data_IF_856939871973
#
_entry.id   IF_856939871973
#
_cell.length_a   1.000
_cell.length_b   1.000
_cell.length_c   1.000
_cell.angle_alpha   90.00
_cell.angle_beta   90.00
_cell.angle_gamma   90.00
#
_symmetry.space_group_name_H-M   'P 1'
#
loop_
_entity.id
_entity.type
_entity.pdbx_description
1 polymer ?
#
# COMPACT_ATOMS: atom_id res chain seq x y z
N UNK A 1 14.06 3.81 22.03
CA UNK A 1 13.74 5.07 21.49
C UNK A 1 12.41 4.41 20.43
N UNK A 2 11.07 4.41 20.86
CA UNK A 2 9.86 4.08 20.05
C UNK A 2 10.73 3.93 18.36
N UNK A 3 9.61 3.04 17.78
CA UNK A 3 9.70 3.17 16.54
C UNK A 3 9.41 4.10 15.18
N UNK A 4 8.12 4.55 15.99
CA UNK A 4 7.55 5.78 15.49
C UNK A 4 6.94 6.78 16.62
N UNK A 5 6.18 7.77 16.01
CA UNK A 5 5.35 8.36 17.20
C UNK A 5 4.16 7.96 16.26
N UNK A 6 3.34 7.62 16.90
CA UNK A 6 1.83 7.49 16.41
C UNK A 6 1.29 8.44 15.97
N UNK A 7 1.29 9.72 16.60
CA UNK A 7 0.46 10.50 16.56
C UNK A 7 0.85 12.05 14.84
N UNK A 8 2.20 11.36 14.00
CA UNK A 8 2.94 11.94 13.23
C UNK A 8 3.14 10.76 12.43
N UNK A 9 2.82 9.35 12.33
CA UNK A 9 2.41 8.67 11.54
C UNK A 9 1.32 8.33 10.78
N UNK A 10 1.79 7.85 9.38
CA UNK A 10 0.23 7.26 8.36
C UNK A 10 0.12 5.79 8.15
N UNK A 11 -0.45 4.87 8.43
CA UNK A 11 -0.43 3.39 7.86
C UNK A 11 -1.06 3.77 6.33
N UNK A 12 -0.50 3.67 4.83
CA UNK A 12 -0.41 3.60 3.40
C UNK A 12 -0.81 1.89 3.39
N UNK A 13 -2.08 1.60 3.22
CA UNK A 13 -2.50 0.02 2.87
C UNK A 13 -2.84 0.17 1.09
N UNK A 14 -1.95 -0.35 0.12
CA UNK A 14 -1.71 -0.47 -1.43
C UNK A 14 -2.80 -1.55 -1.95
N UNK A 15 -3.79 -1.15 -2.58
CA UNK A 15 -4.74 -2.14 -3.39
C UNK A 15 -5.09 -3.21 -3.14
N UNK A 16 -5.71 -2.95 -1.85
CA UNK A 16 -6.06 -4.55 -0.91
C UNK A 16 -7.38 -4.61 -1.44
N UNK A 17 -7.52 -5.30 -2.83
CA UNK A 17 -8.74 -5.44 -3.71
C UNK A 17 -8.90 -6.17 -4.24
N UNK A 18 -9.94 -6.86 -4.91
CA UNK A 18 -10.31 -7.95 -5.74
C UNK A 18 -9.38 -8.75 -6.69
N UNK A 19 -9.32 -7.51 -7.48
CA UNK A 19 -8.20 -7.18 -8.83
C UNK A 19 -6.76 -7.38 -8.54
N UNK A 20 -6.16 -7.62 -7.17
CA UNK A 20 -4.89 -8.36 -6.68
C UNK A 20 -5.52 -9.55 -5.69
N UNK A 21 -5.99 -9.33 -5.26
CA UNK A 21 -6.57 -10.68 -3.95
C UNK A 21 -6.67 -11.50 -4.85
N UNK A 22 -7.43 -11.96 -5.14
CA UNK A 22 -7.67 -12.82 -6.31
C UNK A 22 -6.81 -13.19 -7.39
N UNK A 23 -6.11 -13.14 -7.39
CA UNK A 23 -4.79 -13.58 -7.96
C UNK A 23 -3.59 -14.80 -7.22
N UNK A 24 -2.87 -15.50 -7.29
CA UNK A 24 -1.99 -16.29 -7.03
C UNK A 24 -1.21 -15.01 -6.10
N UNK A 25 -0.95 -15.30 -5.32
CA UNK A 25 0.33 -13.88 -3.84
C UNK A 25 1.20 -15.38 -2.99
N UNK A 26 2.27 -14.42 -3.35
CA UNK A 26 3.54 -15.29 -2.51
C UNK A 26 4.42 -14.46 -2.20
N UNK A 27 5.39 -14.51 -0.80
CA UNK A 27 5.66 -15.56 -0.01
C UNK A 27 4.03 -15.75 1.06
N UNK A 28 3.26 -14.24 1.06
CA UNK A 28 2.13 -14.17 2.40
C UNK A 28 1.10 -14.49 1.27
N UNK A 29 -0.37 -15.03 1.88
CA UNK A 29 -1.24 -15.34 1.39
C UNK A 29 -2.15 -13.93 1.35
N UNK A 30 -2.86 -13.11 0.66
CA UNK A 30 -3.52 -12.08 0.55
C UNK A 30 -4.59 -11.99 2.08
N UNK A 31 -5.31 -13.26 2.43
CA UNK A 31 -5.00 -12.93 3.71
C UNK A 31 -4.64 -12.52 5.04
N UNK A 32 -3.38 -13.28 4.64
CA UNK A 32 -2.61 -13.06 6.20
C UNK A 32 -2.01 -11.03 5.57
N UNK A 33 -1.92 -10.67 4.48
CA UNK A 33 -1.40 -9.57 3.93
C UNK A 33 -2.66 -8.89 4.58
N UNK A 34 -4.37 -8.97 4.62
CA UNK A 34 -5.27 -8.35 5.22
C UNK A 34 -5.33 -8.42 6.33
N UNK A 35 -5.38 -9.37 7.02
CA UNK A 35 -5.34 -9.47 8.76
C UNK A 35 -3.89 -8.66 9.20
N UNK A 36 -2.63 -8.53 8.94
CA UNK A 36 -1.63 -8.16 9.44
C UNK A 36 -1.73 -6.48 9.22
N UNK A 37 -2.58 -6.39 7.88
CA UNK A 37 -2.68 -4.42 7.74
C UNK A 37 -3.97 -4.02 8.44
N UNK A 38 -5.06 -5.16 9.00
CA UNK A 38 -5.92 -4.79 9.88
C UNK A 38 -5.46 -4.28 11.24
N UNK A 39 -4.12 -5.19 11.40
CA UNK A 39 -3.89 -5.51 12.85
C UNK A 39 -2.92 -4.17 13.10
N UNK A 40 -2.17 -4.07 12.04
CA UNK A 40 -1.83 -2.64 12.38
C UNK A 40 -2.46 -1.02 12.25
N UNK A 41 -3.28 -0.98 11.70
CA UNK A 41 -4.27 -0.04 11.65
C UNK A 41 -4.94 0.17 12.61
N UNK A 42 -5.62 -1.09 13.20
CA UNK A 42 -6.63 -1.09 14.76
C UNK A 42 -5.49 -0.55 15.59
N UNK A 43 -4.03 -0.77 15.49
CA UNK A 43 -3.57 -0.15 16.81
C UNK A 43 -2.76 1.14 16.48
N UNK A 44 -2.62 1.37 15.21
CA UNK A 44 -2.16 2.52 15.02
C UNK A 44 -3.38 4.19 15.15
N UNK A 45 -4.87 3.63 14.97
CA UNK A 45 -5.97 4.64 14.74
C UNK A 45 -5.90 5.03 16.80
N UNK A 46 -5.93 3.69 17.53
CA UNK A 46 -6.02 3.59 18.60
C UNK A 46 -4.89 4.30 19.70
N UNK A 47 -3.90 4.73 18.74
CA UNK A 47 -2.88 5.28 19.29
C UNK A 47 -2.61 6.81 18.74
N UNK A 48 -4.18 7.08 17.73
CA UNK A 48 -3.77 8.50 17.23
C UNK A 48 -3.29 9.00 15.95
N UNK A 49 -3.03 7.48 15.09
CA UNK A 49 -2.47 7.86 14.04
C UNK A 49 -3.41 7.84 12.46
N UNK A 50 -3.02 7.71 11.78
CA UNK A 50 -3.44 8.09 10.22
C UNK A 50 -3.71 7.01 9.74
N UNK A 51 -4.68 6.78 9.15
CA UNK A 51 -4.94 5.44 8.12
C UNK A 51 -5.79 6.09 6.86
N UNK A 52 -4.71 5.98 5.79
CA UNK A 52 -4.75 5.76 4.09
C UNK A 52 -5.05 4.56 3.59
N UNK A 53 -6.56 4.30 3.43
CA UNK A 53 -6.54 3.54 2.25
C UNK A 53 -6.26 3.74 1.17
N UNK A 54 -6.03 3.49 0.03
CA UNK A 54 -5.57 3.82 -1.07
C UNK A 54 -5.80 2.29 -2.49
N UNK A 55 -6.76 3.13 -3.49
CA UNK A 55 -7.28 1.44 -4.78
C UNK A 55 -6.74 2.18 -5.51
N UNK A 56 -6.77 0.61 -6.60
CA UNK A 56 -6.35 1.36 -7.87
C UNK A 56 -8.28 1.65 -8.91
N UNK A 57 -8.12 2.39 -9.33
CA UNK A 57 -9.22 2.36 -10.77
C UNK A 57 -9.31 3.01 -11.64
N UNK A 58 -10.04 2.74 -12.43
CA UNK A 58 -9.79 3.92 -13.87
C UNK A 58 -11.66 4.06 -14.26
N UNK A 59 -11.50 5.25 -15.16
CA UNK A 59 -13.20 5.56 -15.83
C UNK A 59 -13.01 3.77 -16.63
N UNK A 60 -14.19 3.65 -17.09
CA UNK A 60 -14.75 2.76 -17.90
C UNK A 60 -14.27 2.71 -19.61
N UNK A 61 -13.55 3.29 -19.97
CA UNK A 61 -12.50 3.41 -21.55
C UNK A 61 -11.40 3.89 -21.11
N UNK A 62 -11.09 3.42 -19.90
CA UNK A 62 -9.71 3.74 -19.35
C UNK A 62 -8.86 4.67 -20.25
N UNK A 63 -9.72 5.70 -20.03
CA UNK A 63 -8.54 7.44 -20.86
C UNK A 63 -7.54 7.66 -19.99
N UNK A 64 -7.78 7.15 -18.55
CA UNK A 64 -6.93 7.72 -17.49
C UNK A 64 -5.87 6.55 -17.19
N UNK A 65 -5.75 5.41 -17.84
CA UNK A 65 -4.97 4.18 -17.71
C UNK A 65 -3.26 4.69 -18.57
N UNK A 66 -2.82 4.18 -17.79
CA UNK A 66 -1.12 4.06 -18.38
C UNK A 66 -1.12 3.41 -19.79
N UNK A 67 -1.07 3.81 -20.34
CA UNK A 67 -1.20 2.82 -22.21
C UNK A 67 0.00 3.11 -22.69
N UNK A 68 1.45 3.41 -21.97
CA UNK A 68 2.65 3.14 -22.83
C UNK A 68 2.95 1.88 -23.60
N UNK A 69 3.73 1.57 -24.34
CA UNK A 69 4.28 0.57 -25.18
C UNK A 69 5.34 -0.10 -23.59
N UNK A 70 4.72 -1.25 -23.71
CA UNK A 70 5.95 -1.70 -22.53
C UNK A 70 6.10 -3.35 -23.10
N UNK A 71 7.20 -4.30 -22.56
CA UNK A 71 7.22 -5.68 -23.12
C UNK A 71 6.36 -6.92 -22.66
N UNK A 72 5.81 -6.03 -21.33
CA UNK A 72 4.79 -6.73 -20.68
C UNK A 72 3.64 -5.70 -20.13
N UNK A 73 2.95 -5.30 -21.27
CA UNK A 73 2.00 -3.84 -20.92
C UNK A 73 0.66 -4.48 -20.38
N UNK A 74 0.16 -3.63 -19.63
CA UNK A 74 -1.03 -4.13 -19.16
C UNK A 74 -2.02 -4.13 -19.90
N UNK A 75 -3.19 -5.28 -19.39
CA UNK A 75 -4.17 -5.17 -20.25
C UNK A 75 -5.46 -5.52 -19.88
N UNK A 76 -6.94 -4.50 -19.82
CA UNK A 76 -7.61 -4.14 -19.41
C UNK A 76 -9.17 -4.67 -19.81
N UNK A 77 -9.67 -4.96 -19.25
CA UNK A 77 -10.74 -6.05 -20.34
C UNK A 77 -11.84 -4.77 -20.77
N UNK A 78 -12.07 -5.18 -22.15
CA UNK A 78 -13.62 -4.02 -22.24
C UNK A 78 -14.80 -3.97 -21.15
N UNK A 79 -15.32 -2.76 -21.10
CA UNK A 79 -16.21 -2.36 -20.48
C UNK A 79 -16.33 -1.87 -19.07
N UNK A 80 -14.80 -1.70 -18.79
CA UNK A 80 -14.23 -1.38 -17.68
C UNK A 80 -14.29 -2.54 -16.56
N UNK A 81 -12.96 -2.25 -15.41
CA UNK A 81 -13.18 -3.45 -14.50
C UNK A 81 -14.40 -3.87 -13.90
N UNK A 82 -14.75 -5.15 -13.66
CA UNK A 82 -15.79 -5.38 -12.64
C UNK A 82 -15.94 -4.91 -11.32
N UNK A 83 -17.32 -4.92 -10.90
CA UNK A 83 -17.37 -4.41 -9.10
C UNK A 83 -16.50 -5.19 -8.32
N UNK A 84 -16.77 -6.82 -8.86
CA UNK A 84 -15.74 -7.40 -7.89
C UNK A 84 -14.01 -7.37 -7.46
N UNK A 85 -13.83 -7.00 -8.66
CA UNK A 85 -12.52 -6.45 -8.88
C UNK A 85 -12.18 -5.16 -7.98
N UNK A 86 -12.80 -4.26 -7.81
CA UNK A 86 -12.65 -2.81 -7.44
C UNK A 86 -13.05 -3.42 -5.46
N UNK A 87 -13.73 -4.20 -5.43
CA UNK A 87 -14.51 -4.68 -4.28
C UNK A 87 -13.27 -4.92 -3.31
N UNK A 88 -13.01 -3.89 -1.95
CA UNK A 88 -12.48 -4.12 -0.85
C UNK A 88 -12.85 -5.04 0.38
N UNK A 89 -11.71 -6.37 1.02
CA UNK A 89 -12.20 -7.10 1.96
C UNK A 89 -13.21 -6.57 2.96
N UNK A 90 -14.26 -7.20 3.62
CA UNK A 90 -14.66 -6.43 4.97
C UNK A 90 -13.67 -5.79 5.88
N UNK A 91 -13.18 -6.38 6.37
CA UNK A 91 -11.40 -6.59 7.60
C UNK A 91 -11.06 -5.13 6.69
N UNK A 92 -10.82 -4.73 5.57
CA UNK A 92 -10.49 -3.33 5.04
C UNK A 92 -11.32 -2.25 4.71
N UNK A 93 -12.54 -2.83 4.33
CA UNK A 93 -13.81 -1.76 4.51
C UNK A 93 -14.53 -1.59 5.72
N UNK A 94 -14.01 -1.97 6.74
CA UNK A 94 -14.42 -1.82 8.07
C UNK A 94 -13.27 -0.75 9.24
N UNK A 95 -11.94 -0.45 8.35
CA UNK A 95 -11.26 0.35 8.56
C UNK A 95 -11.72 1.73 8.60
N UNK A 96 -12.17 2.51 9.64
CA UNK A 96 -12.42 3.68 9.96
C UNK A 96 -10.95 4.74 8.69
N UNK A 97 -10.97 5.08 7.93
CA UNK A 97 -9.75 5.35 7.28
C UNK A 97 -10.21 7.13 6.83
N UNK A 98 -8.79 7.62 6.90
CA UNK A 98 -9.17 9.19 7.33
C UNK A 98 -9.10 9.57 6.07
N UNK A 99 -8.61 8.93 4.86
CA UNK A 99 -8.34 9.18 3.54
C UNK A 99 -8.73 8.04 2.67
N UNK A 100 -9.34 8.35 1.52
CA UNK A 100 -9.00 7.36 0.69
C UNK A 100 -8.32 7.97 -1.04
N UNK A 101 -7.61 7.33 -1.11
CA UNK A 101 -6.62 7.56 -2.28
C UNK A 101 -6.75 6.60 -4.00
N UNK A 102 -8.05 7.11 -5.20
CA UNK A 102 -7.66 6.44 -6.23
C UNK A 102 -6.93 6.67 -6.66
N UNK A 103 -5.74 5.30 -6.94
CA UNK A 103 -4.49 6.05 -8.21
C UNK A 103 -4.98 5.02 -9.79
N UNK A 104 -4.00 5.68 -10.97
CA UNK A 104 -4.06 5.11 -11.96
C UNK A 104 -2.66 4.54 -12.30
N UNK A 105 -1.86 4.50 -11.41
CA UNK A 105 -0.71 4.32 -11.46
C UNK A 105 -0.35 3.43 -10.51
N UNK A 106 1.07 2.69 -10.56
CA UNK A 106 1.65 1.72 -9.18
C UNK A 106 1.94 2.69 -8.36
N UNK A 107 2.35 4.51 -8.13
CA UNK A 107 2.36 4.68 -6.78
C UNK A 107 1.71 6.00 -6.66
N UNK A 108 1.02 5.60 -5.00
CA UNK A 108 0.80 5.96 -4.67
C UNK A 108 0.31 8.12 -4.31
N UNK A 109 1.69 8.58 -5.22
CA UNK A 109 1.98 9.22 -4.85
C UNK A 109 1.62 10.48 -6.15
N UNK A 110 2.00 9.59 -7.77
CA UNK A 110 2.03 10.06 -8.56
C UNK A 110 0.51 10.38 -9.30
N UNK A 111 0.32 11.77 -9.51
CA UNK A 111 -1.31 12.16 -9.69
C UNK A 111 -2.59 12.02 -8.91
N UNK A 112 -1.73 11.95 -7.52
CA UNK A 112 -2.82 11.78 -6.92
C UNK A 112 -2.92 13.02 -5.71
N UNK A 113 -3.54 13.25 -4.50
CA UNK A 113 -3.20 14.36 -3.20
C UNK A 113 -2.65 13.59 -2.17
N UNK A 114 -1.98 12.26 -2.10
CA UNK A 114 -1.08 11.82 -1.21
C UNK A 114 -0.46 12.99 -0.52
N UNK A 115 0.73 13.59 -1.10
CA UNK A 115 1.13 14.32 -0.20
C UNK A 115 0.48 15.34 0.37
N UNK A 116 0.01 16.32 -0.68
CA UNK A 116 -1.18 17.13 0.07
C UNK A 116 -1.60 16.48 1.74
N UNK A 117 -2.26 15.16 1.35
CA UNK A 117 -2.96 14.61 2.74
C UNK A 117 -2.12 14.55 3.51
N UNK A 118 -0.51 14.09 3.80
CA UNK A 118 0.16 14.01 4.54
C UNK A 118 0.92 14.90 5.04
N UNK A 119 1.15 15.90 4.32
CA UNK A 119 1.80 17.29 4.80
C UNK A 119 0.71 18.22 5.83
N UNK A 120 -0.67 18.30 5.41
CA UNK A 120 -2.02 19.18 6.06
C UNK A 120 -1.86 18.20 7.45
N UNK A 121 -1.54 16.74 7.31
CA UNK A 121 -2.09 16.43 8.78
C UNK A 121 -0.39 16.13 9.81
N UNK A 122 0.50 16.54 9.49
CA UNK A 122 1.48 16.60 10.09
C UNK A 122 2.60 15.00 9.60
N UNK A 123 2.46 14.89 9.21
CA UNK A 123 2.59 13.37 8.83
C UNK A 123 4.28 13.66 8.56
N UNK A 124 4.96 12.41 9.58
CA UNK A 124 6.67 11.99 8.73
C UNK A 124 7.08 10.91 8.85
N UNK A 125 6.21 9.86 9.17
CA UNK A 125 6.82 8.25 9.06
C UNK A 125 5.13 7.61 8.76
N UNK A 126 5.51 6.99 7.65
CA UNK A 126 4.61 6.08 7.17
C UNK A 126 4.70 4.99 7.11
N UNK A 127 3.75 4.01 7.31
CA UNK A 127 3.86 2.17 7.32
C UNK A 127 3.48 1.85 5.78
N UNK A 128 3.81 1.10 5.46
CA UNK A 128 3.75 0.74 4.02
C UNK A 128 2.83 -0.74 3.82
N UNK A 129 2.08 -1.01 3.35
CA UNK A 129 1.21 -2.41 3.72
C UNK A 129 0.80 -2.81 2.16
N UNK A 130 0.42 -3.84 1.93
CA UNK A 130 -0.52 -4.35 0.47
C UNK A 130 0.27 -4.82 -0.76
N UNK A 131 -0.51 -4.87 -1.40
CA UNK A 131 -0.05 -5.61 -2.72
C UNK A 131 0.49 -4.67 -3.88
N UNK A 132 1.08 -5.16 -4.84
CA UNK A 132 2.62 -6.21 -4.93
C UNK A 132 3.90 -5.31 -4.28
N UNK A 133 4.48 -5.93 -3.51
CA UNK A 133 5.49 -5.42 -3.32
C UNK A 133 6.85 -4.49 -4.38
N UNK A 134 7.07 -5.40 -5.08
CA UNK A 134 8.01 -4.91 -5.58
C UNK A 134 7.53 -4.00 -7.35
N UNK A 135 5.81 -3.79 -7.09
CA UNK A 135 5.02 -2.64 -7.85
C UNK A 135 4.74 -1.81 -7.45
N UNK A 136 3.34 -1.22 -7.01
CA UNK A 136 2.47 -0.58 -6.31
C UNK A 136 3.28 0.55 -5.09
N UNK A 137 3.61 -1.58 -4.45
CA UNK A 137 4.49 -0.33 -3.06
C UNK A 137 5.65 0.19 -3.15
N UNK A 138 6.37 -0.99 -3.42
CA UNK A 138 7.84 -0.31 -4.15
C UNK A 138 7.77 1.17 -4.47
N UNK A 139 7.18 1.31 -5.52
CA UNK A 139 6.94 2.47 -6.03
C UNK A 139 6.34 3.91 -5.09
N UNK A 140 5.33 3.16 -4.40
CA UNK A 140 5.08 4.74 -2.93
C UNK A 140 6.39 4.62 -2.07
N UNK A 141 6.77 3.70 -1.75
CA UNK A 141 8.00 3.52 -0.77
C UNK A 141 9.13 4.39 -1.19
N UNK A 142 9.30 4.58 -2.47
CA UNK A 142 10.64 5.50 -3.61
C UNK A 142 10.06 6.64 -3.55
N UNK A 143 8.82 6.86 -3.89
CA UNK A 143 8.47 8.25 -3.72
C UNK A 143 8.23 8.70 -2.40
N UNK A 144 7.26 8.45 -1.45
CA UNK A 144 7.84 8.78 0.20
C UNK A 144 9.25 8.61 0.31
N UNK A 145 9.77 8.29 0.20
CA UNK A 145 11.98 8.47 0.45
C UNK A 145 11.99 9.57 -0.46
N UNK A 146 11.46 9.72 -1.79
CA UNK A 146 12.27 10.98 -2.28
C UNK A 146 11.69 12.24 -1.81
N UNK A 147 10.19 12.25 -1.27
CA UNK A 147 9.75 13.25 -0.28
C UNK A 147 10.01 13.64 0.96
N UNK A 148 11.03 13.07 1.33
CA UNK A 148 11.64 12.56 2.79
C UNK A 148 10.59 12.72 4.08
N UNK A 149 9.75 11.45 3.51
CA UNK A 149 9.23 10.54 4.75
C UNK A 149 10.20 9.87 5.35
N UNK A 150 10.36 9.30 6.59
CA UNK A 150 10.61 7.91 7.75
C UNK A 150 10.04 6.96 7.10
N UNK A 151 9.96 6.00 6.21
CA UNK A 151 9.93 4.80 5.85
C UNK A 151 9.36 3.86 6.60
N UNK A 152 8.60 2.86 7.01
CA UNK A 152 8.38 1.57 7.65
C UNK A 152 7.70 0.63 6.79
N UNK A 153 8.57 -0.68 6.04
CA UNK A 153 7.82 -1.17 5.47
C UNK A 153 7.15 -2.52 6.01
N UNK A 154 6.14 -2.77 6.32
CA UNK A 154 5.72 -3.94 7.26
C UNK A 154 5.76 -5.23 5.92
N UNK A 155 6.76 -5.78 6.34
CA UNK A 155 7.05 -7.06 5.58
C UNK A 155 6.11 -7.99 5.86
N UNK A 156 5.62 -8.83 6.50
CA UNK A 156 4.24 -9.66 6.45
C UNK A 156 3.21 -9.20 6.33
N UNK A 157 2.90 -7.72 6.17
CA UNK A 157 1.77 -6.81 5.54
C UNK A 157 2.06 -6.98 4.39
N UNK A 158 2.83 -7.16 3.72
CA UNK A 158 2.76 -6.73 2.26
C UNK A 158 3.27 -8.47 1.43
N UNK A 159 3.00 -8.45 -0.07
CA UNK A 159 3.02 -9.90 -0.87
C UNK A 159 2.98 -9.43 -2.04
N UNK A 160 3.47 -10.43 -3.04
CA UNK A 160 3.60 -10.33 -4.17
C UNK A 160 3.56 -11.17 -5.03
N UNK A 161 3.62 -11.55 -6.46
CA UNK A 161 3.13 -12.80 -7.23
C UNK A 161 3.92 -14.04 -7.47
N UNK A 162 5.27 -13.95 -6.69
CA UNK A 162 6.04 -14.96 -6.94
C UNK A 162 7.20 -14.51 -5.47
N UNK A 163 7.59 -15.71 -4.09
CA UNK A 163 8.20 -15.24 -3.29
C UNK A 163 9.90 -14.57 -3.93
N UNK A 164 10.24 -15.18 -5.30
CA UNK A 164 11.29 -14.07 -5.55
C UNK A 164 11.01 -12.72 -6.19
N UNK A 165 10.26 -11.89 -6.50
CA UNK A 165 9.98 -10.65 -6.39
C UNK A 165 9.70 -9.76 -5.14
N UNK A 166 8.68 -10.65 -4.02
CA UNK A 166 8.85 -10.34 -2.72
C UNK A 166 10.24 -10.21 -2.09
N UNK A 167 10.91 -10.87 -2.28
CA UNK A 167 12.25 -11.35 -1.75
C UNK A 167 13.53 -10.31 -2.30
N UNK A 168 13.73 -9.71 -3.45
CA UNK A 168 14.17 -9.05 -4.23
C UNK A 168 13.99 -7.79 -3.47
N UNK A 169 12.84 -6.67 -3.52
CA UNK A 169 12.76 -5.99 -3.32
C UNK A 169 12.69 -6.18 -1.38
N UNK A 170 12.76 -6.73 -1.01
CA UNK A 170 12.72 -6.52 0.72
C UNK A 170 14.41 -6.74 1.04
N UNK A 171 15.17 -7.40 0.18
CA UNK A 171 15.97 -7.60 0.42
C UNK A 171 17.23 -6.81 -0.01
N UNK A 172 17.16 -6.40 -1.86
CA UNK A 172 18.05 -5.63 -2.46
C UNK A 172 18.12 -3.95 -2.62
N UNK A 173 16.28 -3.22 -2.28
CA UNK A 173 15.57 -2.40 -2.87
C UNK A 173 15.41 -1.69 -1.15
N UNK A 174 14.29 -1.99 -0.58
CA UNK A 174 13.99 -1.34 0.61
C UNK A 174 14.55 -0.93 1.92
N UNK A 175 16.05 -1.91 1.86
CA UNK A 175 16.59 -1.92 2.91
C UNK A 175 17.35 -0.25 2.98
N UNK A 176 17.40 0.71 1.44
CA UNK A 176 18.32 1.62 1.41
C UNK A 176 16.91 2.61 1.47
N UNK A 177 15.85 2.25 1.55
CA UNK A 177 14.41 3.63 1.43
C UNK A 177 14.12 3.45 2.76
N UNK A 178 13.67 2.52 3.75
CA UNK A 178 12.62 2.60 4.57
C UNK A 178 13.77 1.08 5.46
N UNK A 179 12.51 1.00 6.86
CA UNK A 179 13.03 0.36 7.94
C UNK A 179 12.06 -1.11 7.64
N UNK A 180 12.51 -1.89 7.72
CA UNK A 180 11.59 -3.01 6.78
C UNK A 180 11.20 -4.21 8.59
N UNK A 181 10.28 -3.82 8.94
CA UNK A 181 9.61 -4.09 9.99
C UNK A 181 8.44 -5.77 9.70
N UNK A 182 8.17 -6.40 10.79
CA UNK A 182 7.11 -7.28 11.22
C UNK A 182 6.16 -6.85 11.89
N UNK A 183 5.03 -7.12 10.80
CA UNK A 183 3.39 -6.46 11.91
C UNK A 183 3.59 -6.42 13.55
N UNK A 184 4.19 -7.52 14.26
CA UNK A 184 4.10 -7.87 15.50
C UNK A 184 4.81 -6.68 16.16
N UNK A 185 6.35 -6.58 15.78
CA UNK A 185 7.39 -5.12 16.13
C UNK A 185 6.92 -4.08 15.43
N UNK A 186 5.59 -3.53 14.60
CA UNK A 186 5.41 -2.58 14.48
C UNK A 186 4.14 -1.81 15.42
N UNK A 187 2.93 -3.33 15.96
CA UNK A 187 1.87 -3.00 16.90
C UNK A 187 2.50 -2.69 18.16
N UNK A 188 3.51 -3.00 18.55
CA UNK A 188 4.16 -3.24 20.07
C UNK A 188 4.50 -1.84 20.37
N UNK A 189 4.92 -1.26 19.42
CA UNK A 189 5.99 -0.18 19.17
C UNK A 189 5.24 1.22 19.04
N UNK A 190 3.48 1.22 19.27
CA UNK A 190 2.58 2.31 18.84
C UNK A 190 2.41 2.70 20.04
#
# INVERSE_FOLDING_TARGET
MPLYDPKTTALISIDLQGLVLGRALAPHSGQQVVDNTAAIATSLKAAGGTIILVTVGFSPDYADAVNQPADDALHFPEGGLPTAALAVPPEIAALTADVHIVKHHWSAFYGTEMDLQLRRRGIRTVILAGVATNFGVESTIRDAFAHNYAVIAAEDAMTSFSPEMHDFSCRYILPRLARIRKTAEIVTNS
#
